data_IF_452209326650
#
_entry.id   IF_452209326650
#
_cell.length_a   1.000
_cell.length_b   1.000
_cell.length_c   1.000
_cell.angle_alpha   90.00
_cell.angle_beta   90.00
_cell.angle_gamma   90.00
#
_symmetry.space_group_name_H-M   'P 1'
#
loop_
_entity.id
_entity.type
_entity.pdbx_description
1 polymer ?
#
# COMPACT_ATOMS: atom_id res chain seq x y z
N UNK A 1 -10.06 27.31 47.92
CA UNK A 1 -9.15 27.57 46.29
C UNK A 1 -9.61 26.33 45.79
N UNK A 2 -10.18 26.54 44.16
CA UNK A 2 -10.57 25.82 43.45
C UNK A 2 -9.51 25.22 42.78
N UNK A 3 -9.01 24.26 42.56
CA UNK A 3 -8.06 23.98 41.72
C UNK A 3 -8.72 24.04 40.45
N UNK A 4 -7.88 24.51 39.45
CA UNK A 4 -8.12 24.86 37.86
C UNK A 4 -7.88 23.39 37.45
N UNK A 5 -8.58 22.70 37.35
CA UNK A 5 -8.56 21.80 36.01
C UNK A 5 -8.08 21.53 34.79
N UNK A 6 -6.73 22.19 34.02
CA UNK A 6 -6.41 22.32 32.88
C UNK A 6 -7.07 21.29 31.94
N UNK A 7 -8.06 21.49 31.17
CA UNK A 7 -8.71 20.85 29.88
C UNK A 7 -7.20 20.83 28.99
N UNK A 8 -7.16 19.02 28.40
CA UNK A 8 -6.23 19.17 27.53
C UNK A 8 -7.01 19.98 26.21
N UNK A 9 -6.37 21.35 25.56
CA UNK A 9 -6.78 21.86 24.49
C UNK A 9 -6.56 20.62 23.49
N UNK A 10 -7.47 19.99 22.75
CA UNK A 10 -7.24 19.75 21.50
C UNK A 10 -7.03 20.15 20.05
N UNK A 11 -5.62 19.99 19.84
CA UNK A 11 -5.16 20.79 18.38
C UNK A 11 -5.95 20.20 17.47
N UNK A 12 -6.77 21.43 16.56
CA UNK A 12 -7.66 20.96 15.46
C UNK A 12 -6.78 20.07 14.73
N UNK A 13 -7.69 19.22 13.61
CA UNK A 13 -6.36 18.31 13.10
C UNK A 13 -6.64 19.34 11.66
N UNK A 14 -5.67 20.07 11.06
CA UNK A 14 -5.36 19.79 9.96
C UNK A 14 -5.94 21.49 9.45
N UNK A 15 -4.91 23.37 9.46
CA UNK A 15 -4.83 23.55 8.48
C UNK A 15 -3.54 23.77 8.26
N UNK A 16 -3.10 22.64 7.08
CA UNK A 16 -1.78 22.41 6.52
C UNK A 16 -2.13 22.15 4.78
N UNK A 17 -3.59 22.12 4.43
CA UNK A 17 -3.91 22.12 2.98
C UNK A 17 -4.01 23.43 2.99
N UNK A 18 -2.87 24.36 2.11
CA UNK A 18 -2.64 25.20 1.62
C UNK A 18 -2.93 24.44 -0.02
N UNK A 19 -3.65 25.01 -0.48
CA UNK A 19 -3.58 25.05 -2.16
C UNK A 19 -3.00 24.89 -2.88
N UNK A 20 -1.94 24.09 -3.38
CA UNK A 20 -0.66 25.17 -4.20
C UNK A 20 -0.94 26.06 -4.92
N UNK A 21 -0.39 27.26 -4.30
CA UNK A 21 -0.43 28.37 -5.08
C UNK A 21 -0.51 28.42 -6.71
N UNK A 22 -1.67 29.07 -7.00
CA UNK A 22 -1.29 28.97 -8.79
C UNK A 22 -0.04 29.72 -8.75
N UNK A 23 0.88 28.68 -9.49
CA UNK A 23 1.77 29.19 -10.58
C UNK A 23 1.88 30.31 -11.25
N UNK A 24 2.15 31.39 -10.45
CA UNK A 24 2.14 32.72 -11.48
C UNK A 24 3.22 32.69 -12.43
N UNK A 25 3.08 31.89 -13.80
CA UNK A 25 3.49 31.81 -14.80
C UNK A 25 4.05 33.71 -14.98
N UNK A 26 5.62 33.79 -15.03
CA UNK A 26 5.78 34.74 -15.02
C UNK A 26 5.92 35.40 -16.60
N UNK A 27 4.92 36.65 -16.51
CA UNK A 27 5.21 37.56 -17.94
C UNK A 27 6.21 37.39 -18.35
N UNK A 28 6.07 36.37 -19.88
CA UNK A 28 7.53 36.17 -20.33
C UNK A 28 7.03 37.29 -21.55
N UNK A 29 7.31 38.51 -21.29
CA UNK A 29 7.10 39.60 -22.24
C UNK A 29 8.46 39.96 -23.70
N UNK A 30 9.49 38.58 -23.77
CA UNK A 30 10.28 38.97 -24.48
C UNK A 30 9.84 37.49 -25.53
N UNK A 31 9.57 38.26 -26.72
CA UNK A 31 8.82 37.38 -28.30
C UNK A 31 10.21 36.14 -28.73
N UNK A 32 9.93 35.47 -29.60
CA UNK A 32 10.40 35.04 -29.87
C UNK A 32 12.43 35.41 -30.67
N UNK A 33 13.38 34.97 -30.37
CA UNK A 33 14.52 35.28 -30.85
C UNK A 33 15.01 35.63 -31.90
N UNK A 34 14.05 34.12 -32.43
CA UNK A 34 14.32 34.15 -34.02
C UNK A 34 15.25 33.05 -33.98
N UNK A 35 16.36 32.73 -33.39
CA UNK A 35 17.90 31.59 -32.94
C UNK A 35 16.42 30.35 -32.88
N UNK A 36 17.64 29.02 -33.41
CA UNK A 36 17.53 27.88 -32.93
C UNK A 36 17.37 27.38 -31.14
N UNK A 37 18.35 28.19 -30.22
CA UNK A 37 17.84 28.10 -28.96
C UNK A 37 16.45 28.67 -28.31
N UNK A 38 15.86 29.58 -29.03
CA UNK A 38 14.73 30.76 -29.41
C UNK A 38 13.92 29.21 -29.43
N UNK A 39 13.75 28.43 -30.00
CA UNK A 39 12.69 27.56 -31.07
C UNK A 39 12.20 26.56 -30.26
N UNK A 40 13.93 26.15 -29.41
CA UNK A 40 13.79 25.19 -28.14
C UNK A 40 13.24 25.51 -27.12
N UNK A 41 13.63 26.76 -26.68
CA UNK A 41 12.78 27.21 -25.52
C UNK A 41 11.19 27.66 -25.61
N UNK A 42 10.64 28.09 -26.72
CA UNK A 42 9.08 27.61 -27.15
C UNK A 42 8.70 26.24 -26.30
N UNK A 43 9.26 25.37 -27.21
CA UNK A 43 8.96 23.89 -26.88
C UNK A 43 9.02 23.65 -25.61
N UNK A 44 10.05 24.33 -24.48
CA UNK A 44 10.31 23.54 -23.38
C UNK A 44 9.07 24.86 -22.51
N UNK A 45 8.98 25.33 -23.02
CA UNK A 45 7.40 26.43 -22.11
C UNK A 45 6.29 25.47 -22.16
N UNK A 46 6.02 25.38 -23.73
CA UNK A 46 4.96 24.40 -24.43
C UNK A 46 5.33 22.84 -23.18
N UNK A 47 6.23 22.49 -23.11
CA UNK A 47 6.15 20.92 -22.13
C UNK A 47 6.40 21.64 -20.46
N UNK A 48 6.81 22.52 -19.91
CA UNK A 48 6.20 22.83 -18.87
C UNK A 48 5.44 23.12 -18.87
N UNK A 49 4.03 24.05 -18.91
CA UNK A 49 2.81 24.36 -19.63
C UNK A 49 2.47 22.86 -19.42
N UNK A 50 2.26 22.05 -19.69
CA UNK A 50 1.87 20.78 -19.81
C UNK A 50 1.96 19.89 -18.71
N UNK A 51 3.27 20.03 -18.07
CA UNK A 51 3.66 19.51 -16.85
C UNK A 51 2.97 19.94 -15.44
N UNK A 52 2.72 21.47 -15.61
CA UNK A 52 2.05 22.43 -14.57
C UNK A 52 0.47 22.06 -14.90
N UNK A 53 0.08 22.03 -15.70
CA UNK A 53 -1.34 21.24 -16.16
C UNK A 53 -1.89 20.02 -15.56
N UNK A 54 -0.58 19.33 -15.48
CA UNK A 54 -0.78 17.91 -15.37
C UNK A 54 -1.11 17.93 -13.48
N UNK A 55 0.75 18.48 -13.15
CA UNK A 55 0.31 18.89 -11.45
C UNK A 55 -1.17 19.31 -10.98
N UNK A 56 -1.63 19.82 -11.21
CA UNK A 56 -2.99 20.98 -11.17
C UNK A 56 -4.38 19.78 -11.01
N UNK A 57 -4.24 18.97 -12.06
CA UNK A 57 -4.81 17.55 -12.25
C UNK A 57 -4.57 16.62 -11.40
N UNK A 58 -3.70 16.00 -11.02
CA UNK A 58 -3.04 15.13 -9.81
C UNK A 58 -3.61 15.70 -8.82
N UNK A 59 -3.30 17.27 -8.43
CA UNK A 59 -3.41 17.77 -6.70
C UNK A 59 -5.15 17.47 -7.14
N UNK A 60 -5.90 17.69 -8.07
CA UNK A 60 -7.49 17.63 -7.64
C UNK A 60 -7.67 16.18 -7.35
N UNK A 61 -7.32 14.85 -7.98
CA UNK A 61 -7.60 14.21 -7.94
C UNK A 61 -7.22 13.60 -6.49
N UNK A 62 -6.03 13.89 -6.01
CA UNK A 62 -5.60 13.44 -4.89
C UNK A 62 -6.49 14.11 -3.56
N UNK A 63 -6.50 15.26 -3.78
CA UNK A 63 -8.12 15.73 -3.00
C UNK A 63 -9.16 15.51 -2.71
N UNK A 64 -10.02 14.78 -4.56
CA UNK A 64 -11.08 14.08 -4.28
C UNK A 64 -11.15 13.00 -3.80
N UNK A 65 -9.86 11.92 -3.90
CA UNK A 65 -10.19 10.50 -3.57
C UNK A 65 -9.71 10.78 -1.88
N UNK A 66 -8.99 11.45 -1.49
CA UNK A 66 -8.80 11.47 0.26
C UNK A 66 -10.20 12.31 0.58
N UNK A 67 -11.18 12.90 0.56
CA UNK A 67 -12.24 13.24 0.88
C UNK A 67 -13.32 12.23 0.87
N UNK A 68 -13.06 11.69 -0.65
CA UNK A 68 -14.17 9.81 -0.21
C UNK A 68 -13.10 9.24 0.72
N UNK A 69 -11.95 8.83 1.09
CA UNK A 69 -11.50 7.99 2.14
C UNK A 69 -12.04 8.26 3.51
N UNK A 70 -12.02 9.89 3.73
CA UNK A 70 -12.29 10.28 4.71
C UNK A 70 -13.92 10.39 4.96
N UNK A 71 -14.58 10.45 4.39
CA UNK A 71 -15.94 10.11 4.08
C UNK A 71 -16.66 8.41 4.57
N UNK A 72 -15.88 8.01 3.61
CA UNK A 72 -16.54 6.36 3.73
C UNK A 72 -15.52 5.83 5.42
N UNK A 73 -14.54 6.82 6.01
CA UNK A 73 -13.95 6.17 7.21
C UNK A 73 -15.18 6.70 8.27
N UNK A 74 -15.69 8.15 7.92
CA UNK A 74 -16.74 8.52 8.97
C UNK A 74 -17.82 7.39 9.03
N UNK A 75 -18.46 6.74 7.92
CA UNK A 75 -19.58 6.10 7.55
C UNK A 75 -19.16 5.10 8.53
N UNK A 76 -18.09 4.24 8.26
CA UNK A 76 -17.35 2.88 9.08
C UNK A 76 -17.45 3.05 10.58
N UNK A 77 -16.68 4.11 10.93
CA UNK A 77 -16.73 4.74 12.52
C UNK A 77 -17.87 4.68 13.01
N UNK A 78 -19.22 4.82 11.88
CA UNK A 78 -20.15 5.09 12.88
C UNK A 78 -21.21 3.90 12.48
N UNK A 79 -20.66 2.88 12.21
CA UNK A 79 -21.36 1.60 11.68
C UNK A 79 -20.85 0.58 13.31
N UNK A 80 -19.31 0.61 13.13
CA UNK A 80 -18.64 -0.04 14.12
C UNK A 80 -19.05 0.12 15.19
N UNK A 81 -19.36 1.77 15.72
CA UNK A 81 -19.66 2.26 17.13
C UNK A 81 -20.69 1.88 17.06
N UNK A 82 -22.40 2.01 16.51
CA UNK A 82 -23.21 1.57 16.53
C UNK A 82 -23.43 -0.22 17.28
N UNK A 83 -22.57 -1.10 16.61
CA UNK A 83 -22.49 -2.51 16.69
C UNK A 83 -21.95 -2.70 17.86
N UNK A 84 -20.44 -2.09 18.76
CA UNK A 84 -20.17 -2.07 19.76
C UNK A 84 -21.10 -1.83 20.32
N UNK A 85 -21.39 -1.28 20.13
CA UNK A 85 -22.47 -0.07 21.60
C UNK A 85 -23.73 -1.25 21.99
N UNK A 86 -24.44 -1.99 20.83
CA UNK A 86 -25.28 -2.50 21.24
C UNK A 86 -24.94 -4.03 21.81
N UNK A 87 -23.76 -4.31 21.40
CA UNK A 87 -23.39 -5.56 21.45
C UNK A 87 -22.69 -5.57 23.06
N UNK A 88 -22.27 -4.08 23.81
CA UNK A 88 -21.78 -3.98 25.23
C UNK A 88 -23.24 -4.30 25.92
N UNK A 89 -24.75 -3.84 25.57
CA UNK A 89 -25.60 -4.20 26.35
C UNK A 89 -26.33 -5.43 26.30
N UNK A 90 -25.72 -6.35 25.37
CA UNK A 90 -26.19 -7.67 24.77
C UNK A 90 -27.33 -7.28 23.54
N UNK A 91 -27.08 -8.52 22.83
CA UNK A 91 -28.60 -8.93 22.26
C UNK A 91 -28.73 -10.23 21.69
N UNK A 92 -29.94 -10.59 21.06
CA UNK A 92 -29.72 -12.30 20.90
C UNK A 92 -28.45 -12.12 19.81
N UNK A 93 -28.30 -13.66 19.51
CA UNK A 93 -27.09 -14.30 19.00
C UNK A 93 -27.52 -14.04 17.18
N UNK A 94 -26.81 -14.07 16.69
CA UNK A 94 -26.86 -13.63 15.61
C UNK A 94 -27.49 -12.25 14.71
N UNK A 95 -28.49 -11.66 15.46
CA UNK A 95 -28.79 -10.32 15.53
C UNK A 95 -29.18 -10.04 14.08
N UNK A 96 -30.10 -9.79 13.13
CA UNK A 96 -30.21 -9.36 11.59
C UNK A 96 -29.61 -8.17 11.89
N UNK A 97 -30.13 -7.16 12.39
CA UNK A 97 -29.72 -5.80 12.43
C UNK A 97 -28.23 -5.36 12.49
N UNK A 98 -27.30 -6.03 13.42
CA UNK A 98 -26.10 -6.46 13.72
C UNK A 98 -26.05 -6.76 12.57
N UNK A 99 -25.92 -8.31 11.92
CA UNK A 99 -24.89 -8.94 10.91
C UNK A 99 -25.94 -7.38 9.54
N UNK A 100 -26.69 -6.73 8.94
CA UNK A 100 -26.65 -6.15 8.56
C UNK A 100 -25.79 -4.68 8.56
N UNK A 101 -25.53 -4.47 9.36
CA UNK A 101 -24.91 -2.65 10.06
C UNK A 101 -23.49 -3.44 9.75
N UNK A 102 -22.86 -4.74 9.77
CA UNK A 102 -21.75 -5.59 10.00
C UNK A 102 -21.43 -5.74 8.17
N UNK A 103 -22.07 -5.57 7.70
CA UNK A 103 -21.90 -6.11 6.11
C UNK A 103 -21.51 -4.60 5.05
N UNK A 104 -22.74 -3.55 5.71
CA UNK A 104 -22.49 -2.31 5.57
C UNK A 104 -21.33 -1.80 5.81
N UNK A 105 -20.62 -1.87 7.53
CA UNK A 105 -19.13 -1.63 7.54
C UNK A 105 -18.24 -1.92 6.71
N UNK A 106 -18.38 -3.59 6.51
CA UNK A 106 -17.71 -3.79 5.41
C UNK A 106 -17.48 -3.60 4.27
N UNK A 107 -18.81 -3.13 3.31
CA UNK A 107 -18.59 -2.68 1.87
C UNK A 107 -18.06 -1.04 2.05
N UNK A 108 -17.90 -0.34 3.71
CA UNK A 108 -17.37 1.06 3.89
C UNK A 108 -16.12 0.74 3.80
N UNK A 109 -15.03 -0.44 4.10
CA UNK A 109 -14.03 -0.72 4.27
C UNK A 109 -13.85 -0.97 2.53
N UNK A 110 -14.18 -1.94 1.97
CA UNK A 110 -14.45 -1.93 0.76
C UNK A 110 -14.18 -0.40 -0.58
N UNK A 111 -14.97 0.35 -0.45
CA UNK A 111 -14.93 1.28 -0.96
C UNK A 111 -13.89 2.05 -0.44
N UNK A 112 -13.31 2.02 0.76
CA UNK A 112 -11.94 3.08 1.11
C UNK A 112 -10.67 2.30 0.49
N UNK A 113 -10.87 0.68 0.69
CA UNK A 113 -9.29 0.26 -0.04
C UNK A 113 -9.90 0.65 -1.86
N UNK A 114 -10.77 0.60 -2.71
CA UNK A 114 -10.89 1.24 -3.48
C UNK A 114 -10.25 2.68 -4.06
N UNK A 115 -10.42 3.96 -2.93
CA UNK A 115 -9.78 4.72 -3.11
C UNK A 115 -8.66 5.04 -2.47
N UNK A 116 -7.95 4.03 -1.94
CA UNK A 116 -6.63 3.97 -1.50
C UNK A 116 -6.31 3.46 -2.95
N UNK A 117 -6.64 2.50 -3.64
CA UNK A 117 -6.00 1.96 -4.58
C UNK A 117 -5.66 2.94 -5.84
N UNK A 118 -6.93 3.87 -6.00
CA UNK A 118 -7.17 5.28 -7.08
C UNK A 118 -5.66 6.08 -6.39
N UNK A 119 -5.60 6.42 -5.16
CA UNK A 119 -4.36 7.12 -4.47
C UNK A 119 -3.07 6.84 -4.95
N UNK A 120 -3.04 5.34 -5.21
CA UNK A 120 -2.00 4.54 -5.53
C UNK A 120 -1.48 4.84 -7.61
N UNK A 121 -2.50 4.67 -8.17
CA UNK A 121 -2.80 5.36 -9.72
C UNK A 121 -2.43 6.76 -9.54
N UNK A 122 -2.56 7.71 -9.07
CA UNK A 122 -2.17 9.07 -8.89
C UNK A 122 -1.00 9.39 -8.32
N UNK A 123 -0.64 8.24 -7.53
CA UNK A 123 1.09 8.61 -7.04
C UNK A 123 2.10 8.16 -8.52
N UNK A 124 1.86 6.96 -8.84
CA UNK A 124 2.52 6.15 -9.83
C UNK A 124 2.30 7.32 -11.37
N UNK A 125 1.55 8.32 -11.73
CA UNK A 125 1.16 9.20 -12.44
C UNK A 125 2.26 10.59 -12.07
N UNK A 126 2.29 11.00 -10.97
CA UNK A 126 3.01 12.19 -10.59
C UNK A 126 4.68 11.38 -10.36
N UNK A 127 4.55 10.49 -10.26
CA UNK A 127 6.00 9.65 -10.37
C UNK A 127 6.71 9.64 -11.98
N UNK A 128 5.50 9.45 -12.49
CA UNK A 128 5.98 9.54 -14.08
C UNK A 128 6.61 10.93 -14.53
N UNK A 129 5.76 11.48 -14.12
CA UNK A 129 5.47 12.87 -14.74
C UNK A 129 6.77 13.68 -14.08
N UNK A 130 7.07 13.37 -12.42
CA UNK A 130 8.79 13.94 -12.24
C UNK A 130 9.71 13.35 -12.74
N UNK A 131 9.62 12.21 -13.56
CA UNK A 131 10.38 11.87 -14.59
C UNK A 131 11.04 12.78 -15.51
N UNK A 132 9.68 12.95 -16.19
CA UNK A 132 9.96 14.24 -17.09
C UNK A 132 9.94 15.91 -16.85
N UNK A 133 9.93 16.11 -16.09
CA UNK A 133 10.39 17.30 -15.22
C UNK A 133 11.90 17.47 -14.90
N UNK A 134 12.91 15.87 -14.79
CA UNK A 134 13.90 15.73 -15.03
C UNK A 134 14.72 15.63 -16.31
N UNK A 135 13.88 15.21 -16.99
CA UNK A 135 14.13 14.87 -18.47
C UNK A 135 14.22 16.60 -19.23
N UNK A 136 13.58 17.38 -19.00
CA UNK A 136 13.38 18.79 -19.11
C UNK A 136 14.16 19.42 -18.61
N UNK A 137 14.56 19.60 -16.95
CA UNK A 137 15.91 19.96 -16.74
C UNK A 137 17.25 20.33 -17.49
N UNK A 138 17.03 18.77 -17.68
CA UNK A 138 19.23 18.33 -18.34
C UNK A 138 18.70 18.96 -20.32
N UNK A 139 17.57 18.75 -20.70
CA UNK A 139 17.19 19.59 -21.99
C UNK A 139 17.63 20.66 -21.57
N UNK A 140 17.40 21.41 -20.86
CA UNK A 140 17.22 22.74 -20.23
C UNK A 140 19.11 23.53 -20.28
N UNK A 141 19.63 22.61 -19.41
CA UNK A 141 20.89 23.11 -18.81
C UNK A 141 21.87 22.17 -20.36
N UNK A 142 21.81 21.31 -20.95
CA UNK A 142 22.20 20.92 -22.32
C UNK A 142 21.95 22.16 -23.63
N UNK A 143 21.56 22.99 -23.41
CA UNK A 143 20.70 24.58 -24.05
C UNK A 143 21.68 25.70 -24.13
N UNK A 144 22.15 25.14 -22.84
CA UNK A 144 23.58 26.57 -22.34
C UNK A 144 24.67 26.32 -23.54
N UNK A 145 24.77 24.95 -24.13
CA UNK A 145 25.91 24.85 -24.14
C UNK A 145 25.45 24.81 -26.03
N UNK A 146 24.44 25.54 -26.70
CA UNK A 146 24.36 25.17 -28.15
C UNK A 146 25.21 26.60 -28.86
N UNK A 147 26.24 26.26 -29.94
CA UNK A 147 26.59 27.30 -30.53
C UNK A 147 25.32 28.26 -31.09
N UNK A 148 25.73 29.79 -31.17
CA UNK A 148 24.26 30.49 -32.00
C UNK A 148 23.57 30.98 -31.02
N UNK A 149 23.44 30.63 -29.69
CA UNK A 149 22.74 31.33 -28.55
C UNK A 149 22.91 32.94 -28.30
N UNK A 150 22.19 33.55 -28.41
CA UNK A 150 22.16 35.53 -27.80
C UNK A 150 21.87 35.11 -26.57
N UNK A 151 22.71 36.37 -25.93
CA UNK A 151 22.46 36.72 -24.24
C UNK A 151 20.91 36.65 -24.10
N UNK A 152 20.14 36.68 -25.00
CA UNK A 152 18.69 36.77 -24.43
C UNK A 152 18.18 35.39 -24.18
N UNK A 153 18.71 34.41 -25.16
CA UNK A 153 18.64 33.19 -25.04
C UNK A 153 19.05 32.45 -23.79
N UNK A 154 20.14 32.75 -23.26
CA UNK A 154 20.55 32.38 -22.29
C UNK A 154 19.83 33.34 -21.13
N UNK A 155 19.20 34.19 -20.66
CA UNK A 155 18.35 34.48 -19.85
C UNK A 155 16.96 34.03 -19.46
N UNK A 156 16.57 33.73 -21.01
CA UNK A 156 15.17 32.76 -21.06
C UNK A 156 15.47 31.92 -20.41
N UNK A 157 16.42 30.85 -21.08
CA UNK A 157 17.18 29.57 -19.96
C UNK A 157 16.90 29.60 -18.62
N UNK A 158 17.47 30.65 -18.38
CA UNK A 158 17.53 30.59 -17.04
C UNK A 158 16.28 30.84 -16.01
N UNK A 159 15.59 31.72 -16.41
CA UNK A 159 14.41 31.67 -15.75
C UNK A 159 13.41 30.39 -15.74
N UNK A 160 13.34 29.74 -17.40
CA UNK A 160 12.94 28.34 -17.84
C UNK A 160 13.63 27.63 -16.85
N UNK A 161 14.72 27.75 -16.45
CA UNK A 161 15.42 26.61 -15.36
C UNK A 161 14.44 26.57 -13.84
N UNK A 162 14.20 28.15 -13.54
CA UNK A 162 13.76 28.57 -12.20
C UNK A 162 12.07 28.12 -12.06
N UNK A 163 11.63 27.98 -13.44
CA UNK A 163 10.44 27.39 -13.23
C UNK A 163 10.24 26.38 -13.28
N UNK A 164 10.89 25.41 -13.92
CA UNK A 164 11.01 23.52 -13.70
C UNK A 164 11.26 23.34 -12.43
N UNK A 165 12.33 23.57 -11.57
CA UNK A 165 12.96 23.98 -10.37
C UNK A 165 11.70 24.02 -9.62
N UNK A 166 10.72 25.06 -9.43
CA UNK A 166 9.74 25.50 -8.69
C UNK A 166 8.36 23.96 -8.88
N UNK A 167 8.51 24.04 -10.07
CA UNK A 167 7.84 23.01 -10.21
C UNK A 167 8.09 21.57 -10.19
N UNK A 168 9.25 21.03 -10.23
CA UNK A 168 9.84 19.96 -9.49
C UNK A 168 9.63 20.08 -7.44
N UNK A 169 9.73 21.08 -6.87
CA UNK A 169 9.58 20.66 -5.49
C UNK A 169 7.54 20.63 -5.76
N UNK A 170 7.01 21.45 -6.23
CA UNK A 170 5.60 21.32 -5.75
C UNK A 170 4.97 19.78 -6.55
N UNK A 171 5.86 18.82 -7.89
CA UNK A 171 5.90 17.47 -7.15
C UNK A 171 6.07 16.43 -6.40
N UNK A 172 7.64 17.12 -5.75
CA UNK A 172 8.04 16.33 -5.01
C UNK A 172 7.20 16.33 -3.42
N UNK A 173 6.72 17.40 -3.10
CA UNK A 173 5.43 17.63 -1.96
C UNK A 173 4.22 16.70 -2.52
N UNK A 174 3.51 16.74 -3.68
CA UNK A 174 2.55 16.13 -3.96
C UNK A 174 2.47 14.64 -3.44
N UNK A 175 4.07 14.18 -4.19
CA UNK A 175 4.32 12.74 -3.83
C UNK A 175 4.59 12.34 -2.33
N UNK A 176 5.00 13.10 -2.21
CA UNK A 176 5.76 12.31 -0.25
C UNK A 176 3.84 12.66 0.52
N UNK A 177 3.05 13.16 0.12
CA UNK A 177 1.57 13.72 0.99
C UNK A 177 0.80 12.05 0.48
N UNK A 178 1.29 12.01 -1.35
CA UNK A 178 0.58 10.76 -1.45
C UNK A 178 0.93 9.44 -0.59
N UNK A 179 2.39 9.14 -0.72
CA UNK A 179 3.11 8.19 0.12
C UNK A 179 2.37 8.58 1.30
N UNK A 180 2.36 9.12 2.29
CA UNK A 180 1.74 9.64 3.27
C UNK A 180 0.65 9.05 3.87
N UNK A 181 -0.04 9.50 2.86
CA UNK A 181 -1.74 9.17 2.73
C UNK A 181 -1.60 7.61 3.02
N UNK A 182 -1.56 7.11 1.72
CA UNK A 182 -1.54 5.82 0.82
C UNK A 182 -1.13 4.96 2.34
N UNK A 183 0.17 5.46 2.81
CA UNK A 183 1.13 4.30 3.88
C UNK A 183 -0.08 4.29 5.05
N UNK A 184 -0.67 5.04 5.68
CA UNK A 184 -0.93 5.06 6.78
C UNK A 184 -2.72 4.83 6.28
N UNK A 185 -3.44 4.83 5.22
CA UNK A 185 -4.62 4.46 5.28
C UNK A 185 -4.67 2.80 5.32
N UNK A 186 -3.41 2.12 4.17
CA UNK A 186 -3.07 0.84 3.97
C UNK A 186 -2.84 -0.07 5.85
N UNK A 187 -1.95 0.66 6.40
CA UNK A 187 -2.29 0.13 8.06
C UNK A 187 -3.51 0.58 8.82
N UNK A 188 -4.43 1.41 8.55
CA UNK A 188 -5.73 1.22 9.22
C UNK A 188 -6.70 0.03 8.79
N UNK A 189 -6.20 -0.01 7.42
CA UNK A 189 -7.42 -0.83 6.64
C UNK A 189 -7.10 -2.22 7.07
N UNK A 190 -5.86 -2.52 7.68
CA UNK A 190 -4.92 -3.81 7.85
C UNK A 190 -5.95 -3.96 9.01
N UNK A 191 -5.56 -3.05 10.53
CA UNK A 191 -5.99 -3.33 11.75
C UNK A 191 -7.82 -3.07 11.40
N UNK A 192 -8.58 -2.62 11.03
CA UNK A 192 -9.99 -2.25 11.22
C UNK A 192 -10.92 -3.72 10.70
N UNK A 193 -9.46 -4.27 9.37
CA UNK A 193 -10.11 -5.79 8.63
C UNK A 193 -10.33 -6.42 10.12
N UNK A 194 -8.85 -6.70 10.92
CA UNK A 194 -9.09 -7.27 12.33
C UNK A 194 -10.14 -7.07 13.25
N UNK A 195 -10.26 -6.37 13.37
CA UNK A 195 -11.44 -5.52 14.27
C UNK A 195 -12.77 -6.07 14.02
N UNK A 196 -13.40 -6.14 12.15
CA UNK A 196 -13.97 -6.54 11.61
C UNK A 196 -14.50 -7.98 12.14
N UNK A 197 -13.17 -8.92 12.02
CA UNK A 197 -13.52 -10.31 12.28
C UNK A 197 -13.81 -10.35 13.50
N UNK A 198 -13.27 -9.88 14.46
CA UNK A 198 -13.31 -9.78 15.74
C UNK A 198 -15.01 -9.51 16.24
N UNK A 199 -14.89 -8.50 15.60
CA UNK A 199 -17.00 -7.90 15.69
C UNK A 199 -17.95 -8.78 15.30
N UNK A 200 -17.76 -9.76 14.33
CA UNK A 200 -18.52 -10.56 13.22
C UNK A 200 -18.80 -12.01 14.42
N UNK A 201 -17.39 -12.45 15.30
CA UNK A 201 -17.53 -13.04 16.47
C UNK A 201 -18.34 -12.80 17.73
N UNK A 202 -18.40 -11.51 18.13
CA UNK A 202 -19.10 -10.98 18.80
C UNK A 202 -20.39 -10.38 18.77
N UNK A 203 -21.19 -10.43 17.01
CA UNK A 203 -22.07 -10.17 16.90
C UNK A 203 -22.91 -11.50 16.90
N UNK A 204 -22.00 -12.56 16.29
CA UNK A 204 -23.02 -14.19 16.34
C UNK A 204 -23.04 -14.58 17.86
N UNK A 205 -22.06 -14.46 19.20
CA UNK A 205 -22.78 -14.27 20.03
C UNK A 205 -23.31 -13.43 20.76
N UNK A 206 -23.58 -12.54 20.32
CA UNK A 206 -24.57 -11.15 20.85
C UNK A 206 -24.18 -10.61 21.57
N UNK A 207 -22.92 -10.59 22.15
CA UNK A 207 -21.80 -10.03 23.31
C UNK A 207 -20.85 -9.08 23.07
N UNK A 208 -20.80 -8.41 23.21
CA UNK A 208 -19.08 -7.70 23.25
C UNK A 208 -17.90 -8.62 24.30
N UNK A 209 -16.96 -8.65 23.20
CA UNK A 209 -15.77 -9.61 24.18
C UNK A 209 -16.31 -10.97 24.37
N UNK A 210 -17.54 -11.87 23.79
CA UNK A 210 -18.14 -12.55 24.53
C UNK A 210 -17.06 -14.19 24.32
N UNK A 211 -15.44 -13.96 24.41
CA UNK A 211 -15.35 -15.37 24.59
C UNK A 211 -15.62 -16.02 25.85
N UNK A 212 -16.56 -17.17 25.47
CA UNK A 212 -16.87 -17.76 26.62
C UNK A 212 -15.16 -18.80 26.83
N UNK A 213 -14.82 -18.46 27.55
CA UNK A 213 -13.91 -19.42 28.57
C UNK A 213 -15.05 -20.83 28.93
N UNK A 214 -14.70 -21.73 28.05
CA UNK A 214 -15.36 -22.65 28.69
C UNK A 214 -15.24 -22.77 29.48
N UNK A 215 -16.54 -23.43 30.66
CA UNK A 215 -16.35 -23.52 32.09
C UNK A 215 -15.56 -24.98 31.75
N UNK A 216 -14.85 -25.02 32.89
CA UNK A 216 -13.66 -26.43 33.31
C UNK A 216 -14.81 -27.49 33.61
N UNK A 217 -15.06 -28.31 32.45
CA UNK A 217 -15.39 -29.66 32.69
C UNK A 217 -14.79 -30.55 33.95
N UNK A 218 -14.87 -30.75 35.11
CA UNK A 218 -14.33 -30.99 35.71
C UNK A 218 -14.49 -32.81 35.35
N UNK A 219 -12.95 -33.33 35.22
CA UNK A 219 -12.47 -34.81 35.23
C UNK A 219 -11.79 -34.79 35.81
N UNK A 220 -11.00 -34.85 37.29
CA UNK A 220 -10.27 -35.48 38.36
C UNK A 220 -9.40 -36.80 37.39
N UNK A 221 -8.20 -36.40 37.43
CA UNK A 221 -7.54 -37.86 37.74
C UNK A 221 -6.06 -37.12 37.50
N UNK A 222 -5.65 -37.28 38.64
CA UNK A 222 -4.57 -37.18 39.30
C UNK A 222 -2.88 -37.71 38.72
N UNK A 223 -2.09 -36.81 38.07
CA UNK A 223 -0.36 -37.42 39.28
C UNK A 223 0.77 -36.10 38.13
N UNK A 224 1.21 -35.17 39.51
CA UNK A 224 2.62 -35.42 39.65
C UNK A 224 3.42 -34.92 38.47
N UNK A 225 3.97 -33.61 39.25
CA UNK A 225 4.77 -32.86 39.18
C UNK A 225 5.67 -32.12 37.71
N UNK A 226 6.11 -31.18 37.41
CA UNK A 226 7.36 -30.52 38.25
C UNK A 226 7.62 -29.13 37.19
N UNK A 227 7.93 -28.11 37.84
CA UNK A 227 8.25 -26.72 37.14
C UNK A 227 9.26 -26.78 36.06
N UNK A 228 8.73 -25.59 35.19
CA UNK A 228 10.20 -24.75 34.94
C UNK A 228 9.14 -23.49 34.40
N UNK A 229 9.29 -22.57 34.59
CA UNK A 229 9.23 -21.39 34.34
C UNK A 229 10.05 -20.85 32.26
N UNK A 230 9.41 -20.56 31.22
CA UNK A 230 9.76 -20.03 30.24
C UNK A 230 8.91 -18.97 30.08
N UNK A 231 9.41 -17.77 29.58
CA UNK A 231 9.02 -16.88 28.49
C UNK A 231 8.59 -17.33 27.44
N UNK A 232 7.73 -16.06 26.90
CA UNK A 232 6.93 -16.26 26.08
C UNK A 232 8.29 -15.43 24.63
N UNK A 233 8.89 -16.32 24.04
CA UNK A 233 9.28 -15.87 22.79
C UNK A 233 8.28 -15.82 21.58
N UNK A 234 8.60 -15.28 20.66
CA UNK A 234 8.06 -14.89 19.45
C UNK A 234 8.14 -16.30 18.06
N UNK A 235 6.94 -16.77 18.11
CA UNK A 235 6.90 -17.87 16.62
C UNK A 235 8.06 -18.04 16.10
N UNK A 236 8.91 -18.90 16.09
CA UNK A 236 10.15 -19.66 15.42
C UNK A 236 9.41 -20.47 13.94
N UNK A 237 9.46 -19.45 13.10
CA UNK A 237 9.59 -19.80 11.91
C UNK A 237 10.10 -20.85 11.85
N UNK A 238 9.56 -22.04 10.81
CA UNK A 238 10.13 -23.28 10.92
C UNK A 238 10.40 -23.33 10.03
N UNK A 239 12.18 -23.64 9.88
CA UNK A 239 12.89 -23.84 8.81
C UNK A 239 12.62 -25.34 8.32
N UNK A 240 11.65 -25.15 6.92
CA UNK A 240 11.68 -26.71 6.30
C UNK A 240 13.07 -26.67 5.05
N UNK A 241 14.39 -27.86 5.33
CA UNK A 241 15.29 -27.63 4.46
C UNK A 241 14.19 -27.89 2.77
N UNK A 242 14.58 -27.03 2.42
CA UNK A 242 14.18 -27.23 0.52
C UNK A 242 15.05 -27.95 -0.08
N UNK A 243 13.85 -29.34 -0.70
CA UNK A 243 13.79 -29.76 -1.73
C UNK A 243 13.97 -29.17 -3.41
N UNK A 244 14.43 -29.23 -3.82
CA UNK A 244 14.58 -28.55 -5.32
C UNK A 244 13.54 -29.17 -5.82
N UNK A 245 13.28 -30.77 -6.03
CA UNK A 245 13.39 -31.51 -6.66
C UNK A 245 11.23 -31.91 -7.08
N UNK A 246 10.88 -31.04 -5.74
CA UNK A 246 9.25 -31.38 -5.58
C UNK A 246 8.49 -30.00 -6.06
N UNK A 247 8.99 -28.98 -5.97
CA UNK A 247 8.64 -27.67 -6.66
C UNK A 247 7.93 -27.51 -7.79
N UNK A 248 6.11 -27.72 -7.69
CA UNK A 248 5.38 -27.22 -8.79
C UNK A 248 5.47 -26.21 -9.77
N UNK A 249 6.40 -25.33 -9.16
CA UNK A 249 6.66 -23.87 -9.70
C UNK A 249 7.79 -23.42 -9.25
N UNK A 250 8.74 -22.77 -9.56
CA UNK A 250 9.68 -21.70 -9.02
C UNK A 250 9.79 -20.38 -10.05
N UNK A 251 9.63 -19.47 -9.20
CA UNK A 251 9.47 -17.88 -9.92
C UNK A 251 11.11 -17.55 -9.09
N UNK A 252 11.63 -17.13 -10.23
CA UNK A 252 12.83 -16.22 -9.46
C UNK A 252 12.78 -14.71 -10.46
N UNK A 253 12.57 -13.79 -9.35
CA UNK A 253 12.71 -12.35 -9.32
C UNK A 253 14.32 -11.67 -9.60
N UNK A 254 14.50 -11.74 -10.88
CA UNK A 254 15.92 -11.55 -11.25
C UNK A 254 15.78 -10.23 -12.05
N UNK A 255 14.45 -10.05 -12.78
CA UNK A 255 13.92 -8.93 -13.16
C UNK A 255 12.63 -8.59 -13.10
N UNK A 256 12.87 -7.18 -12.97
CA UNK A 256 11.19 -6.68 -12.51
C UNK A 256 10.38 -6.34 -13.73
N UNK A 257 10.01 -7.21 -14.29
CA UNK A 257 9.37 -7.27 -15.65
C UNK A 257 8.83 -8.98 -15.73
N UNK A 258 8.92 -9.70 -15.50
CA UNK A 258 8.65 -10.72 -15.99
C UNK A 258 7.01 -11.01 -15.16
N UNK A 259 6.09 -11.77 -16.49
CA UNK A 259 4.98 -11.90 -15.89
C UNK A 259 4.84 -13.77 -15.50
N UNK A 260 4.60 -13.75 -14.18
CA UNK A 260 4.74 -14.57 -13.87
C UNK A 260 3.20 -15.65 -13.60
N UNK A 261 2.41 -14.75 -14.12
CA UNK A 261 0.71 -15.19 -13.87
C UNK A 261 0.34 -15.94 -14.64
N UNK A 262 0.69 -15.87 -15.80
CA UNK A 262 0.63 -17.08 -16.61
C UNK A 262 0.58 -18.73 -15.87
N UNK A 263 1.91 -18.82 -15.80
CA UNK A 263 2.81 -19.63 -15.59
C UNK A 263 2.29 -19.90 -13.85
N UNK A 264 1.78 -19.21 -13.15
CA UNK A 264 1.24 -19.45 -11.91
C UNK A 264 -0.11 -20.19 -12.34
N UNK A 265 -0.67 -19.56 -12.78
CA UNK A 265 -2.34 -20.10 -13.39
C UNK A 265 -2.07 -21.57 -13.96
N UNK A 266 -1.12 -21.74 -14.64
CA UNK A 266 -1.33 -22.99 -15.30
C UNK A 266 -0.70 -24.45 -14.14
N UNK A 267 0.48 -24.28 -13.83
CA UNK A 267 0.57 -24.84 -12.49
C UNK A 267 -0.55 -25.13 -11.79
N UNK A 268 -1.12 -24.41 -11.16
CA UNK A 268 -2.10 -24.42 -10.20
C UNK A 268 -3.11 -25.09 -10.75
N UNK A 269 -4.01 -24.73 -11.93
CA UNK A 269 -5.05 -25.55 -12.67
C UNK A 269 -4.41 -26.77 -12.87
N UNK A 270 -3.56 -27.30 -12.93
CA UNK A 270 -3.08 -28.30 -13.65
C UNK A 270 -2.93 -29.11 -12.43
N UNK A 271 -2.24 -28.74 -10.95
CA UNK A 271 -2.43 -29.49 -9.86
C UNK A 271 -3.70 -29.70 -9.33
N UNK A 272 -4.88 -28.93 -9.76
CA UNK A 272 -6.31 -28.90 -8.98
C UNK A 272 -6.61 -30.04 -10.14
N UNK A 273 -6.78 -30.56 -11.32
CA UNK A 273 -7.41 -31.20 -12.23
C UNK A 273 -6.98 -32.52 -12.03
N UNK A 274 -5.39 -32.40 -11.67
CA UNK A 274 -5.34 -33.86 -10.78
C UNK A 274 -5.64 -34.14 -9.64
N UNK A 275 -5.20 -33.41 -8.42
CA UNK A 275 -6.07 -33.66 -6.82
C UNK A 275 -6.79 -32.28 -6.63
N UNK A 276 -7.94 -32.28 -6.93
CA UNK A 276 -9.36 -31.28 -6.46
C UNK A 276 -9.40 -30.78 -4.60
N UNK A 277 -8.14 -31.66 -4.07
CA UNK A 277 -8.54 -31.29 -2.74
C UNK A 277 -6.84 -30.96 -2.23
N UNK A 278 -6.18 -30.93 -3.45
CA UNK A 278 -4.74 -30.69 -3.14
C UNK A 278 -4.81 -28.82 -2.17
N UNK A 279 -3.69 -28.77 -1.43
CA UNK A 279 -2.86 -28.01 -0.78
C UNK A 279 -1.72 -27.21 -1.65
N UNK A 280 -1.71 -26.51 -0.76
CA UNK A 280 -0.30 -25.40 -1.57
C UNK A 280 0.93 -24.64 -1.13
N UNK A 281 2.11 -25.45 -0.42
CA UNK A 281 2.81 -24.14 0.10
C UNK A 281 3.46 -23.45 -0.57
N UNK A 282 3.49 -21.88 -0.37
CA UNK A 282 4.43 -20.91 -0.85
C UNK A 282 5.61 -20.59 -0.05
N UNK A 283 6.34 -20.85 -0.74
CA UNK A 283 8.02 -20.84 0.18
C UNK A 283 8.60 -19.45 -0.22
N UNK A 284 8.98 -18.44 0.64
CA UNK A 284 10.10 -17.44 0.16
C UNK A 284 11.53 -18.26 0.35
N UNK A 285 11.98 -18.03 -0.39
CA UNK A 285 13.29 -18.40 -0.86
C UNK A 285 14.58 -16.99 -0.87
N UNK A 286 15.23 -16.56 -0.04
CA UNK A 286 15.90 -15.52 0.28
C UNK A 286 17.55 -16.07 0.04
N UNK A 287 18.52 -15.39 -0.63
CA UNK A 287 20.15 -16.11 -0.63
C UNK A 287 20.52 -15.62 0.51
N UNK A 288 21.90 -16.12 1.31
CA UNK A 288 22.36 -16.20 2.51
C UNK A 288 23.31 -15.02 2.54
N UNK A 289 23.17 -13.70 3.01
CA UNK A 289 23.34 -12.46 2.65
C UNK A 289 23.37 -11.35 3.38
N UNK A 290 21.67 -11.09 3.76
CA UNK A 290 21.09 -9.82 4.51
C UNK A 290 19.64 -9.55 4.90
N UNK A 291 19.23 -9.08 5.78
CA UNK A 291 17.67 -8.95 6.28
C UNK A 291 17.04 -8.23 4.81
N UNK A 292 17.38 -7.64 4.67
CA UNK A 292 16.90 -6.80 3.13
C UNK A 292 16.16 -7.89 2.21
N UNK A 293 17.24 -8.81 1.54
CA UNK A 293 16.29 -10.00 0.65
C UNK A 293 15.49 -11.22 1.42
N UNK A 294 15.21 -10.86 2.36
CA UNK A 294 14.52 -11.84 3.28
C UNK A 294 13.05 -11.29 3.37
N UNK A 295 13.18 -9.77 3.54
CA UNK A 295 11.94 -8.65 3.44
C UNK A 295 11.28 -8.91 2.40
N UNK A 296 12.34 -8.55 0.93
CA UNK A 296 11.87 -8.72 -0.01
C UNK A 296 10.81 -10.08 -0.60
N UNK A 297 11.88 -11.24 -0.43
CA UNK A 297 11.56 -12.30 -0.81
C UNK A 297 9.77 -12.63 -0.43
N UNK A 298 9.96 -12.35 1.06
CA UNK A 298 8.64 -12.40 2.12
C UNK A 298 7.49 -11.33 0.97
N UNK A 299 7.55 -9.94 0.91
CA UNK A 299 7.03 -9.53 -0.01
C UNK A 299 6.42 -9.85 -0.97
N UNK A 300 7.32 -10.42 -1.90
CA UNK A 300 7.28 -11.31 -3.32
C UNK A 300 6.48 -12.84 -2.81
N UNK A 301 6.69 -13.66 -1.92
CA UNK A 301 5.59 -14.77 -1.89
C UNK A 301 4.15 -14.33 -1.31
N UNK A 302 4.43 -12.97 -0.59
CA UNK A 302 2.98 -12.64 0.17
C UNK A 302 2.20 -12.68 -1.11
N UNK A 303 2.78 -11.70 -2.51
CA UNK A 303 2.40 -11.47 -3.91
C UNK A 303 1.76 -12.75 -4.66
N UNK A 304 2.22 -13.58 -4.70
CA UNK A 304 2.09 -14.85 -5.08
C UNK A 304 0.59 -15.73 -4.63
N UNK A 305 1.03 -15.73 -2.47
CA UNK A 305 0.09 -15.99 -2.48
C UNK A 305 -1.15 -15.61 -3.01
N UNK A 306 -1.26 -14.22 -2.53
CA UNK A 306 -2.29 -13.43 -3.15
C UNK A 306 -3.31 -13.70 -4.49
N UNK A 307 -2.55 -13.71 -5.17
CA UNK A 307 -2.98 -14.45 -7.05
C UNK A 307 -3.44 -15.89 -6.72
N UNK A 308 -2.93 -16.36 -5.64
CA UNK A 308 -3.20 -17.65 -5.82
C UNK A 308 -4.66 -17.83 -4.93
N UNK A 309 -5.06 -17.30 -3.98
CA UNK A 309 -6.10 -16.60 -3.85
C UNK A 309 -7.12 -16.33 -4.68
N UNK A 310 -7.06 -15.41 -5.53
CA UNK A 310 -7.62 -14.90 -6.31
C UNK A 310 -8.13 -15.59 -7.46
N UNK A 311 -6.91 -16.91 -7.98
CA UNK A 311 -7.46 -17.95 -8.36
C UNK A 311 -8.45 -18.86 -8.42
N UNK A 312 -9.25 -18.60 -7.01
CA UNK A 312 -10.15 -18.66 -6.03
C UNK A 312 -9.55 -20.74 -5.32
N UNK A 313 -8.33 -20.43 -4.93
CA UNK A 313 -7.72 -21.73 -4.05
C UNK A 313 -8.34 -20.99 -2.67
N UNK A 314 -8.62 -21.83 -1.56
CA UNK A 314 -9.25 -21.04 -0.08
C UNK A 314 -7.94 -21.15 0.86
N UNK A 315 -7.96 -20.30 1.33
CA UNK A 315 -7.33 -19.87 2.25
C UNK A 315 -6.41 -21.36 3.21
N UNK A 316 -7.29 -21.88 3.38
CA UNK A 316 -7.05 -23.08 4.28
C UNK A 316 -6.02 -24.36 3.81
N UNK A 317 -6.21 -23.97 2.65
CA UNK A 317 -5.54 -25.08 1.77
C UNK A 317 -3.90 -24.47 1.22
N UNK A 318 -3.61 -23.30 1.61
CA UNK A 318 -2.64 -22.41 1.63
C UNK A 318 -1.54 -22.02 3.03
N UNK A 319 -0.27 -22.33 2.77
CA UNK A 319 0.36 -22.07 3.61
C UNK A 319 1.59 -21.41 2.80
N UNK A 320 2.15 -20.18 3.71
CA UNK A 320 3.02 -18.97 3.41
C UNK A 320 4.31 -19.53 4.51
N UNK A 321 5.29 -19.53 4.30
CA UNK A 321 6.83 -20.15 4.54
C UNK A 321 8.04 -19.81 4.07
N UNK A 322 8.82 -19.16 4.69
CA UNK A 322 10.94 -18.28 4.38
C UNK A 322 11.65 -19.65 4.69
N UNK A 323 12.45 -19.46 3.79
CA UNK A 323 13.81 -20.32 3.91
C UNK A 323 14.85 -19.80 3.47
N UNK A 324 16.19 -19.73 3.84
CA UNK A 324 17.46 -18.91 3.19
C UNK A 324 18.38 -20.02 2.53
N UNK A 325 18.21 -20.42 1.13
CA UNK A 325 19.29 -20.41 0.46
C UNK A 325 20.51 -20.41 0.32
N UNK A 326 21.79 -21.04 0.40
CA UNK A 326 22.55 -20.83 -0.36
C UNK A 326 22.57 -21.09 -1.73
N UNK A 327 21.64 -21.58 -2.52
CA UNK A 327 22.14 -21.80 -3.73
C UNK A 327 21.75 -20.77 -4.35
N UNK A 328 20.52 -19.52 -3.98
CA UNK A 328 19.68 -18.95 -4.33
C UNK A 328 20.65 -18.24 -4.81
N UNK A 329 20.78 -17.54 -6.23
CA UNK A 329 21.02 -16.35 -6.33
C UNK A 329 20.32 -14.72 -6.46
N UNK A 330 19.09 -14.98 -6.33
CA UNK A 330 17.91 -13.98 -6.49
C UNK A 330 17.60 -14.24 -5.09
N UNK A 331 15.92 -13.25 -5.10
CA UNK A 331 14.74 -13.79 -4.51
C UNK A 331 14.32 -15.11 -5.57
N UNK A 332 13.73 -15.90 -4.83
CA UNK A 332 13.02 -16.88 -5.47
C UNK A 332 11.92 -17.65 -4.26
N UNK A 333 10.53 -17.49 -5.54
CA UNK A 333 9.33 -18.03 -4.66
C UNK A 333 8.79 -18.86 -5.30
N UNK A 334 9.08 -20.47 -4.33
CA UNK A 334 8.72 -21.81 -4.70
C UNK A 334 7.43 -22.52 -4.04
N UNK A 335 6.48 -22.92 -5.06
CA UNK A 335 5.53 -23.56 -4.50
C UNK A 335 5.60 -25.11 -4.96
N UNK A 336 5.19 -25.67 -3.47
CA UNK A 336 4.98 -27.09 -3.29
C UNK A 336 3.30 -27.52 -3.56
N UNK A 337 3.38 -28.88 -3.74
CA UNK A 337 1.91 -29.59 -3.42
C UNK A 337 2.03 -29.78 -2.45
N UNK A 338 0.92 -30.11 -0.87
CA UNK A 338 0.96 -30.79 -0.03
C UNK A 338 -0.45 -31.62 0.15
#
# INVERSE_FOLDING_TARGET
QVQDESVPQQIPPSQFALPPAPVQQADYDTGPTGTFVGGKINQFRSDLSSIQNAISSHNNDYLRFKDLVDEQTSVYQGLSSAIRSRLQIGTTPGNPILVGQWNDAQRALEDIQNNVNNLQIVNNRVTADAALIEHLSNAIDSSFFISGAIDEDHNQLKVLKDDVQRTAVLYDRLMNELESKISREIQVLNDERQYMKNLAEDVEIGKFGGRVSAPPTNAQTSSSSSSSSSSTSPSELKVVPLNYDNAILVIKFDDSSFDYSTALFESISAALEQMPSAGFEVVAVSPTGGASYADQARTRASEVFNKILEMGVPSERLTLTSSNSTSAQAEEVHIYLK
#
